data_IF_922740158452
#
_entry.id   IF_922740158452
#
_cell.length_a   1.000
_cell.length_b   1.000
_cell.length_c   1.000
_cell.angle_alpha   90.00
_cell.angle_beta   90.00
_cell.angle_gamma   90.00
#
_symmetry.space_group_name_H-M   'P 1'
#
loop_
_entity.id
_entity.type
_entity.pdbx_description
1 polymer ?
#
# COMPACT_ATOMS: atom_id res chain seq x y z
N UNK A 1 41.24 -35.91 16.08
CA UNK A 1 40.47 -35.79 15.14
C UNK A 1 39.05 -34.99 15.46
N UNK A 2 38.41 -35.58 16.73
CA UNK A 2 37.23 -35.29 17.26
C UNK A 2 37.02 -33.28 16.96
N UNK A 3 38.02 -33.09 17.93
CA UNK A 3 38.36 -31.27 17.81
C UNK A 3 38.19 -30.54 16.52
N UNK A 4 38.76 -31.12 15.32
CA UNK A 4 38.76 -30.74 14.08
C UNK A 4 37.77 -31.11 13.52
N UNK A 5 36.80 -31.97 13.55
CA UNK A 5 35.53 -32.35 12.91
C UNK A 5 34.53 -30.70 13.74
N UNK A 6 34.85 -31.07 14.68
CA UNK A 6 33.94 -29.89 15.68
C UNK A 6 34.19 -28.97 14.88
N UNK A 7 35.12 -28.02 14.37
CA UNK A 7 35.49 -26.85 14.31
C UNK A 7 35.45 -26.84 12.36
N UNK A 8 35.35 -27.25 11.74
CA UNK A 8 34.97 -27.55 9.94
C UNK A 8 33.21 -27.64 10.45
N UNK A 9 32.45 -28.31 11.31
CA UNK A 9 31.45 -28.10 10.98
C UNK A 9 30.80 -26.91 11.92
N UNK A 10 31.14 -26.00 12.93
CA UNK A 10 31.07 -25.22 13.10
C UNK A 10 31.55 -23.96 11.63
N UNK A 11 32.42 -24.02 11.47
CA UNK A 11 33.03 -23.13 10.73
C UNK A 11 31.93 -22.67 9.03
N UNK A 12 31.44 -24.37 8.63
CA UNK A 12 30.92 -24.42 7.83
C UNK A 12 29.15 -24.26 8.00
N UNK A 13 28.95 -23.95 9.34
CA UNK A 13 27.36 -23.08 9.67
C UNK A 13 27.52 -21.69 9.83
N UNK A 14 28.68 -20.88 10.39
CA UNK A 14 28.96 -19.49 10.36
C UNK A 14 28.83 -19.38 8.46
N UNK A 15 29.40 -20.05 7.97
CA UNK A 15 29.60 -19.35 6.47
C UNK A 15 28.21 -19.66 5.87
N UNK A 16 27.20 -20.68 6.01
CA UNK A 16 26.24 -20.92 5.60
C UNK A 16 25.03 -19.79 5.97
N UNK A 17 24.94 -19.64 7.15
CA UNK A 17 24.62 -18.58 7.90
C UNK A 17 25.16 -16.95 7.19
N UNK A 18 26.27 -16.76 6.86
CA UNK A 18 26.69 -15.47 6.71
C UNK A 18 25.93 -15.28 4.78
N UNK A 19 26.36 -16.58 4.32
CA UNK A 19 25.50 -16.64 2.62
C UNK A 19 24.37 -15.96 2.57
N UNK A 20 23.61 -16.86 3.14
CA UNK A 20 22.03 -16.97 3.91
C UNK A 20 21.69 -15.55 4.40
N UNK A 21 22.35 -15.07 5.04
CA UNK A 21 22.40 -13.48 5.51
C UNK A 21 22.56 -12.27 4.09
N UNK A 22 23.31 -12.64 3.82
CA UNK A 22 24.01 -11.75 2.81
C UNK A 22 22.69 -11.70 1.34
N UNK A 23 22.87 -12.85 0.99
CA UNK A 23 21.27 -13.02 -0.37
C UNK A 23 20.25 -12.23 0.37
N UNK A 24 20.03 -12.21 1.57
CA UNK A 24 18.10 -11.52 2.42
C UNK A 24 18.99 -10.21 2.30
N UNK A 25 19.98 -9.76 2.69
CA UNK A 25 20.27 -8.04 2.17
C UNK A 25 20.25 -7.82 0.80
N UNK A 26 20.61 -8.34 0.02
CA UNK A 26 20.69 -8.23 -1.42
C UNK A 26 19.47 -8.29 -2.16
N UNK A 27 18.68 -8.46 -1.59
CA UNK A 27 17.51 -8.58 -2.34
C UNK A 27 17.21 -7.73 -2.47
N UNK A 28 16.47 -7.06 -3.93
CA UNK A 28 16.80 -6.07 -4.85
C UNK A 28 14.81 -5.39 -4.53
N UNK A 29 14.87 -4.51 -3.48
CA UNK A 29 13.80 -3.46 -3.47
C UNK A 29 13.65 -2.99 -4.71
N UNK A 30 12.59 -3.21 -5.43
CA UNK A 30 12.04 -2.62 -6.64
C UNK A 30 11.39 -1.26 -6.04
N UNK A 31 12.20 0.14 -6.45
CA UNK A 31 11.86 1.49 -6.18
C UNK A 31 10.42 1.55 -6.76
N UNK A 32 9.54 2.05 -5.86
CA UNK A 32 7.98 1.82 -6.14
C UNK A 32 7.56 3.05 -7.43
N UNK A 33 7.03 2.55 -8.74
CA UNK A 33 6.57 3.25 -9.75
C UNK A 33 5.73 4.92 -9.23
N UNK A 34 6.23 6.14 -9.68
CA UNK A 34 5.56 6.73 -9.39
C UNK A 34 4.52 6.99 -10.40
N UNK A 35 3.58 7.93 -10.27
CA UNK A 35 2.55 7.89 -11.34
C UNK A 35 1.97 9.37 -11.64
N UNK A 36 1.67 9.82 -12.26
CA UNK A 36 1.17 11.61 -12.64
C UNK A 36 0.06 11.82 -11.42
N UNK A 37 -0.47 11.19 -10.82
CA UNK A 37 -1.53 11.22 -9.77
C UNK A 37 -0.82 11.65 -8.73
N UNK A 38 0.08 10.53 -8.46
CA UNK A 38 0.84 11.11 -7.42
C UNK A 38 1.40 12.34 -6.74
N UNK A 39 1.19 13.17 -7.95
CA UNK A 39 2.09 14.26 -7.83
C UNK A 39 0.74 15.43 -7.36
N UNK A 40 -0.50 15.31 -7.30
CA UNK A 40 -1.57 15.94 -7.15
C UNK A 40 -1.58 16.36 -5.40
N UNK A 41 -2.81 17.01 -4.93
CA UNK A 41 -2.97 16.95 -3.40
C UNK A 41 -3.15 15.72 -2.89
N UNK A 42 -2.56 15.36 -1.53
CA UNK A 42 -2.86 14.63 -0.81
C UNK A 42 -4.02 14.52 0.13
N UNK A 43 -4.79 15.71 -0.22
CA UNK A 43 -5.59 15.85 0.77
C UNK A 43 -6.84 16.24 0.39
N UNK A 44 -7.86 16.19 0.40
CA UNK A 44 -9.29 17.05 0.49
C UNK A 44 -9.57 17.31 1.44
N UNK A 45 -10.45 18.28 1.64
CA UNK A 45 -11.89 19.17 2.28
C UNK A 45 -12.70 18.14 1.88
N UNK A 46 -13.54 17.76 2.71
CA UNK A 46 -14.47 16.80 3.53
C UNK A 46 -15.35 17.50 4.08
N UNK A 47 -15.27 18.42 4.63
CA UNK A 47 -16.14 19.16 5.77
C UNK A 47 -17.91 18.76 5.41
N UNK A 48 -18.24 18.87 3.90
CA UNK A 48 -19.40 19.05 3.19
C UNK A 48 -20.03 17.80 3.08
N UNK A 49 -19.64 17.14 3.45
CA UNK A 49 -19.69 15.48 2.74
C UNK A 49 -20.66 15.00 4.14
N UNK A 50 -21.33 14.08 3.42
CA UNK A 50 -22.18 13.26 4.84
C UNK A 50 -21.14 12.84 6.20
N UNK A 51 -21.63 12.61 7.28
CA UNK A 51 -21.27 12.29 8.35
C UNK A 51 -20.17 11.08 8.17
N UNK A 52 -21.11 9.99 7.71
CA UNK A 52 -20.75 8.71 7.07
C UNK A 52 -19.38 8.72 6.38
N UNK A 53 -19.56 9.61 5.38
CA UNK A 53 -18.11 9.96 3.80
C UNK A 53 -16.93 10.34 4.45
N UNK A 54 -17.57 11.47 5.56
CA UNK A 54 -15.77 12.21 6.60
C UNK A 54 -15.63 10.93 7.21
N UNK A 55 -16.28 9.93 8.20
CA UNK A 55 -15.96 9.13 8.92
C UNK A 55 -15.13 7.97 8.04
N UNK A 56 -15.63 7.67 6.38
CA UNK A 56 -14.63 6.98 5.57
C UNK A 56 -13.70 6.95 5.28
N UNK A 57 -13.71 8.68 5.16
CA UNK A 57 -12.59 9.06 4.48
C UNK A 57 -11.73 9.23 5.65
N UNK A 58 -11.41 9.57 6.97
CA UNK A 58 -9.93 9.12 7.80
C UNK A 58 -10.03 7.55 7.50
N UNK A 59 -10.99 6.66 7.44
CA UNK A 59 -10.53 5.00 7.27
C UNK A 59 -9.62 4.94 6.07
N UNK A 60 -9.83 5.56 4.88
CA UNK A 60 -9.18 6.01 3.48
C UNK A 60 -8.06 6.07 3.95
N UNK A 61 -7.90 7.50 4.35
CA UNK A 61 -6.65 8.26 4.75
C UNK A 61 -5.69 7.01 5.85
N UNK A 62 -6.01 6.71 6.40
CA UNK A 62 -5.13 6.13 7.78
C UNK A 62 -4.68 4.35 6.87
N UNK A 63 -6.02 3.72 6.05
CA UNK A 63 -5.28 2.53 5.70
C UNK A 63 -4.64 2.60 4.27
N UNK A 64 -4.77 3.65 3.47
CA UNK A 64 -4.25 3.67 2.03
C UNK A 64 -2.99 3.92 2.03
N UNK A 65 -2.62 5.69 2.78
CA UNK A 65 -1.17 6.08 2.92
C UNK A 65 -0.16 4.99 3.69
N UNK A 66 -0.59 3.84 4.34
CA UNK A 66 0.22 3.00 4.40
C UNK A 66 1.81 2.83 3.44
N UNK A 67 1.40 2.76 2.55
CA UNK A 67 2.27 1.98 1.27
C UNK A 67 2.71 3.03 0.56
N UNK A 68 1.72 4.07 -0.54
CA UNK A 68 2.53 5.26 -0.89
C UNK A 68 0.84 6.43 -0.70
N UNK A 69 1.41 7.47 -1.57
CA UNK A 69 0.48 8.57 -1.51
C UNK A 69 -0.95 8.61 -1.47
N UNK A 70 -1.93 8.45 -0.55
CA UNK A 70 -3.23 8.69 -1.23
C UNK A 70 -3.68 9.68 -2.14
N UNK A 71 -2.93 11.01 -2.52
CA UNK A 71 -2.95 11.56 -3.54
C UNK A 71 -3.25 10.75 -5.12
N UNK A 72 -2.94 9.32 -5.15
CA UNK A 72 -3.12 8.70 -6.50
C UNK A 72 -4.54 8.18 -6.61
N UNK A 73 -5.21 8.05 -5.50
CA UNK A 73 -6.64 7.51 -5.68
C UNK A 73 -7.48 8.85 -5.73
N UNK A 74 -7.25 9.81 -4.89
CA UNK A 74 -8.05 11.23 -4.69
C UNK A 74 -7.58 11.82 -6.39
N UNK A 75 -6.59 11.86 -7.38
CA UNK A 75 -6.46 12.61 -8.02
C UNK A 75 -6.60 11.39 -9.80
N UNK A 76 -7.17 10.39 -9.33
CA UNK A 76 -7.48 9.32 -10.16
C UNK A 76 -8.77 9.36 -11.08
N UNK A 77 -9.24 9.02 -12.60
CA UNK A 77 -10.58 9.70 -13.11
C UNK A 77 -11.06 8.07 -13.29
N UNK A 78 -10.99 7.46 -12.17
CA UNK A 78 -11.54 5.55 -12.09
C UNK A 78 -13.02 5.76 -12.26
N UNK A 79 -13.73 4.91 -12.99
CA UNK A 79 -15.26 4.11 -12.81
C UNK A 79 -15.34 3.91 -11.66
N UNK A 80 -16.56 3.51 -11.19
CA UNK A 80 -17.06 3.08 -10.26
C UNK A 80 -16.63 1.87 -10.36
N UNK A 81 -16.74 0.96 -11.35
CA UNK A 81 -16.16 -0.74 -11.82
C UNK A 81 -14.41 -1.12 -11.34
N UNK A 82 -13.98 0.11 -11.73
CA UNK A 82 -12.24 0.40 -12.07
C UNK A 82 -12.16 0.71 -9.98
N UNK A 83 -12.86 1.69 -9.44
CA UNK A 83 -12.32 1.77 -7.81
C UNK A 83 -12.77 0.32 -7.40
N UNK A 84 -13.51 -0.43 -7.15
CA UNK A 84 -13.44 -1.54 -6.60
C UNK A 84 -12.64 -2.82 -7.22
N UNK A 85 -12.22 -2.87 -8.41
CA UNK A 85 -10.78 -3.55 -9.48
C UNK A 85 -9.99 -3.31 -8.16
N UNK A 86 -9.61 -1.64 -8.18
CA UNK A 86 -7.86 -1.11 -7.94
C UNK A 86 -8.50 -1.24 -6.51
N UNK A 87 -9.37 -1.41 -6.06
CA UNK A 87 -9.41 -1.22 -3.84
C UNK A 87 -8.70 -2.83 -4.01
N UNK A 88 -9.18 -3.62 -4.27
CA UNK A 88 -9.06 -5.14 -4.35
C UNK A 88 -7.82 -5.93 -5.07
N UNK A 89 -7.40 -5.07 -5.58
CA UNK A 89 -5.89 -5.16 -6.30
C UNK A 89 -4.87 -4.55 -4.84
N UNK A 90 -5.19 -3.68 -4.41
CA UNK A 90 -4.41 -3.23 -3.24
C UNK A 90 -4.66 -3.90 -1.89
N UNK A 91 -6.10 -4.33 -1.53
CA UNK A 91 -6.20 -5.70 -0.72
C UNK A 91 -5.35 -6.92 -0.70
N UNK A 92 -5.14 -7.04 -1.90
CA UNK A 92 -4.73 -8.59 -2.26
C UNK A 92 -3.09 -8.24 -2.41
N UNK A 93 -2.56 -6.76 -1.67
CA UNK A 93 -1.23 -7.04 -1.68
C UNK A 93 -0.50 -7.38 0.18
N UNK A 94 0.97 -8.45 -0.08
CA UNK A 94 1.18 -8.85 0.81
C UNK A 94 0.96 -7.43 1.69
N UNK A 95 0.96 -7.88 3.25
CA UNK A 95 1.16 -6.63 4.22
C UNK A 95 -0.02 -5.52 4.29
N UNK A 96 -1.17 -5.57 3.51
CA UNK A 96 -1.82 -4.44 3.32
C UNK A 96 -2.76 -4.10 4.28
N UNK A 97 -2.81 -5.07 4.89
CA UNK A 97 -4.13 -5.03 6.10
C UNK A 97 -5.31 -4.53 6.08
N UNK A 98 -5.67 -4.79 4.88
CA UNK A 98 -7.04 -4.34 4.48
C UNK A 98 -7.76 -5.84 4.69
N UNK A 99 -8.82 -5.88 5.11
CA UNK A 99 -10.19 -6.71 5.14
C UNK A 99 -10.86 -6.21 4.10
N UNK A 100 -12.46 -7.37 3.73
CA UNK A 100 -13.17 -6.96 2.52
C UNK A 100 -13.86 -5.89 3.07
N UNK A 101 -14.60 -5.80 4.21
CA UNK A 101 -15.02 -5.22 4.59
C UNK A 101 -14.48 -3.34 4.78
N UNK A 102 -13.38 -3.21 4.74
CA UNK A 102 -12.72 -2.01 4.97
C UNK A 102 -12.68 -2.00 3.51
N UNK A 103 -12.47 -2.80 2.56
CA UNK A 103 -11.80 -2.51 1.35
C UNK A 103 -13.32 -1.98 0.42
N UNK A 104 -14.66 -2.51 0.77
CA UNK A 104 -15.64 -2.15 0.70
C UNK A 104 -16.11 -0.71 1.29
N UNK A 105 -15.96 -0.48 2.39
CA UNK A 105 -15.93 0.95 3.14
C UNK A 105 -15.63 1.91 2.22
N UNK A 106 -13.92 2.08 2.22
CA UNK A 106 -12.66 2.18 0.98
C UNK A 106 -13.53 3.02 -0.11
N UNK A 107 -14.30 1.51 -1.11
CA UNK A 107 -14.32 1.78 -2.37
C UNK A 107 -15.84 2.40 -2.45
N UNK A 108 -16.53 2.42 -1.09
CA UNK A 108 -17.80 3.54 -0.95
C UNK A 108 -17.38 5.26 -0.95
N UNK A 109 -16.37 5.10 -0.60
CA UNK A 109 -15.77 6.62 -0.28
C UNK A 109 -15.95 7.27 -1.77
N UNK A 110 -14.64 6.37 -2.12
CA UNK A 110 -13.92 6.68 -3.62
C UNK A 110 -15.09 6.92 -4.84
N UNK A 111 -16.26 6.18 -5.01
CA UNK A 111 -16.73 6.36 -5.72
C UNK A 111 -17.72 7.81 -5.37
N UNK A 112 -18.17 7.83 -4.23
CA UNK A 112 -18.41 8.75 -3.49
C UNK A 112 -17.88 10.10 -3.85
N UNK A 113 -16.87 10.24 -3.68
CA UNK A 113 -15.41 11.44 -3.90
C UNK A 113 -15.45 11.66 -5.22
N UNK A 114 -15.82 10.70 -6.32
CA UNK A 114 -15.51 10.85 -7.53
C UNK A 114 -16.41 11.40 -8.46
N UNK A 115 -17.71 11.61 -7.98
CA UNK A 115 -19.12 11.72 -8.30
C UNK A 115 -19.17 13.41 -7.77
N UNK A 116 -18.93 13.66 -6.09
CA UNK A 116 -19.32 14.90 -5.65
C UNK A 116 -18.42 15.70 -5.66
N UNK A 117 -16.64 15.38 -6.23
CA UNK A 117 -15.51 16.78 -6.04
C UNK A 117 -15.95 17.22 -7.18
N UNK A 118 -15.96 18.75 -7.42
CA UNK A 118 -15.13 19.44 -8.19
C UNK A 118 -13.90 19.33 -8.35
N UNK A 119 -13.52 18.90 -9.53
CA UNK A 119 -12.24 18.79 -10.19
C UNK A 119 -11.81 20.29 -10.77
N UNK A 120 -10.80 20.67 -9.62
CA UNK A 120 -10.02 21.83 -10.31
C UNK A 120 -9.19 21.09 -11.40
N UNK A 121 -9.34 21.58 -12.67
CA UNK A 121 -8.68 21.52 -13.71
C UNK A 121 -7.25 21.66 -13.46
N UNK A 122 -6.29 20.87 -13.61
CA UNK A 122 -4.62 21.43 -13.40
C UNK A 122 -4.43 22.59 -14.29
#
# INVERSE_FOLDING_TARGET
MQQTIVWIVVLGVIVLVGIGMFFTLRAPRTAPKIYPADRGPNFIDVSDYPQEMQTLYELFTRKCSRCHTVARPINSTFTAEEWRKYVQKMMRKPGSGLTAKTAEQITKFLIYDAQHRERSTP
#
